data_IF_062133916984
#
_entry.id   IF_062133916984
#
_cell.length_a   1.000
_cell.length_b   1.000
_cell.length_c   1.000
_cell.angle_alpha   90.00
_cell.angle_beta   90.00
_cell.angle_gamma   90.00
#
_symmetry.space_group_name_H-M   'P 1'
#
loop_
_entity.id
_entity.type
_entity.pdbx_description
1 polymer ?
#
# COMPACT_ATOMS: atom_id res chain seq x y z
N UNK A 1 -23.45 -44.58 39.57
CA UNK A 1 -22.46 -44.27 38.81
C UNK A 1 -22.43 -43.60 37.34
N UNK A 2 -22.91 -42.22 37.89
CA UNK A 2 -23.01 -41.57 36.58
C UNK A 2 -22.04 -40.37 36.57
N UNK A 3 -21.65 -40.42 35.13
CA UNK A 3 -20.66 -39.64 34.25
C UNK A 3 -20.89 -38.32 34.30
N UNK A 4 -20.42 -37.50 34.59
CA UNK A 4 -20.78 -35.84 34.21
C UNK A 4 -20.06 -35.54 33.60
N UNK A 5 -20.03 -34.98 32.04
CA UNK A 5 -19.47 -34.79 31.16
C UNK A 5 -19.01 -32.86 31.58
N UNK A 6 -17.91 -32.70 31.95
CA UNK A 6 -17.65 -31.08 31.75
C UNK A 6 -17.21 -30.52 30.60
N UNK A 7 -18.90 -29.70 29.95
CA UNK A 7 -17.97 -28.94 28.39
C UNK A 7 -17.07 -27.71 29.05
N UNK A 8 -15.39 -28.11 28.50
CA UNK A 8 -14.64 -26.58 28.62
C UNK A 8 -15.19 -25.99 27.12
N UNK A 9 -15.34 -24.91 27.53
CA UNK A 9 -15.46 -24.02 26.14
C UNK A 9 -13.69 -23.53 25.51
N UNK A 10 -13.78 -24.05 24.09
CA UNK A 10 -12.32 -23.86 23.72
C UNK A 10 -13.01 -22.25 23.21
N UNK A 11 -11.91 -21.63 23.60
CA UNK A 11 -11.63 -20.29 23.20
C UNK A 11 -11.17 -20.31 21.43
N UNK A 12 -11.63 -20.22 20.77
CA UNK A 12 -11.38 -20.17 18.91
C UNK A 12 -10.82 -18.98 19.32
N UNK A 13 -9.08 -18.59 19.50
CA UNK A 13 -8.25 -17.72 18.61
C UNK A 13 -8.59 -17.48 17.53
N UNK A 14 -9.02 -16.11 16.93
CA UNK A 14 -9.17 -16.06 15.62
C UNK A 14 -7.52 -14.93 15.08
N UNK A 15 -6.74 -15.79 14.93
CA UNK A 15 -5.66 -15.17 13.88
C UNK A 15 -6.00 -14.77 12.58
N UNK A 16 -6.05 -12.96 12.85
CA UNK A 16 -6.06 -12.34 11.55
C UNK A 16 -4.61 -12.10 11.19
N UNK A 17 -4.84 -12.98 9.79
CA UNK A 17 -3.51 -12.66 9.39
C UNK A 17 -3.78 -11.53 8.12
N UNK A 18 -3.09 -10.49 8.39
CA UNK A 18 -3.31 -8.94 7.88
C UNK A 18 -2.83 -9.54 6.58
N UNK A 19 -3.45 -10.09 5.64
CA UNK A 19 -3.15 -9.53 3.90
C UNK A 19 -2.66 -8.39 3.77
N UNK A 20 -1.80 -8.75 3.40
CA UNK A 20 -0.84 -7.26 2.97
C UNK A 20 -1.76 -6.65 2.01
N UNK A 21 -2.20 -5.30 2.23
CA UNK A 21 -3.08 -4.46 2.04
C UNK A 21 -1.71 -4.05 0.64
N UNK A 22 -2.24 -4.02 -0.75
CA UNK A 22 -1.20 -3.47 -1.80
C UNK A 22 -2.01 -2.07 -2.22
N UNK A 23 -1.90 -1.23 -3.02
CA UNK A 23 -2.48 -0.31 -3.79
C UNK A 23 -3.43 -0.86 -4.88
N UNK A 24 -3.51 -1.93 -5.44
CA UNK A 24 -4.42 -2.40 -6.24
C UNK A 24 -5.44 -2.59 -5.38
N UNK A 25 -5.43 -2.99 -4.05
CA UNK A 25 -7.02 -3.09 -3.75
C UNK A 25 -7.95 -2.21 -3.45
N UNK A 26 -7.17 -0.90 -3.75
CA UNK A 26 -8.06 0.25 -3.55
C UNK A 26 -8.30 1.10 -5.06
N UNK A 27 -7.29 0.33 -5.76
CA UNK A 27 -7.72 1.57 -7.27
C UNK A 27 -9.23 1.50 -7.50
N UNK A 28 -10.20 0.42 -7.51
CA UNK A 28 -11.24 0.79 -7.43
C UNK A 28 -12.43 1.50 -6.86
N UNK A 29 -11.63 2.24 -5.25
CA UNK A 29 -12.70 3.12 -4.84
C UNK A 29 -13.12 4.19 -5.23
N UNK A 30 -13.85 4.63 -5.21
CA UNK A 30 -14.46 6.07 -5.58
C UNK A 30 -13.86 6.91 -5.27
N UNK A 31 -13.48 8.18 -6.24
CA UNK A 31 -12.90 9.67 -6.33
C UNK A 31 -13.32 10.36 -4.87
N UNK A 32 -14.20 10.06 -4.24
CA UNK A 32 -14.45 10.55 -3.17
C UNK A 32 -13.91 10.52 -1.92
N UNK A 33 -13.49 8.88 -2.08
CA UNK A 33 -12.88 7.82 -0.97
C UNK A 33 -11.16 8.50 -1.05
N UNK A 34 -11.17 8.85 -2.94
CA UNK A 34 -8.95 9.01 -2.67
C UNK A 34 -9.41 10.58 -2.23
N UNK A 35 -10.05 11.51 -2.00
CA UNK A 35 -10.34 12.95 -1.65
C UNK A 35 -10.39 13.15 0.11
N UNK A 36 -10.37 11.91 0.96
CA UNK A 36 -10.23 11.17 2.04
C UNK A 36 -9.10 11.40 2.61
N UNK A 37 -8.74 11.66 4.01
CA UNK A 37 -7.62 11.51 4.96
C UNK A 37 -6.64 10.29 4.91
N UNK A 38 -7.92 9.08 4.95
CA UNK A 38 -7.11 7.86 4.96
C UNK A 38 -6.56 7.48 3.41
N UNK A 39 -7.01 7.98 1.89
CA UNK A 39 -6.52 7.82 1.02
C UNK A 39 -5.00 8.78 0.78
N UNK A 40 -4.90 10.19 1.51
CA UNK A 40 -4.03 11.17 1.44
C UNK A 40 -2.61 10.20 2.46
N UNK A 41 -3.40 9.36 3.41
CA UNK A 41 -1.90 8.77 4.35
C UNK A 41 -1.60 7.62 3.40
N UNK A 42 -2.12 6.97 2.96
CA UNK A 42 -1.65 6.11 2.62
C UNK A 42 -0.88 6.46 0.96
N UNK A 43 -0.88 7.32 0.28
CA UNK A 43 -0.50 8.16 -0.67
C UNK A 43 1.12 8.81 0.24
N UNK A 44 0.88 9.18 1.63
CA UNK A 44 1.97 9.74 2.01
C UNK A 44 3.33 8.22 2.46
N UNK A 45 2.27 7.50 2.84
CA UNK A 45 3.16 6.07 2.88
C UNK A 45 4.03 5.67 1.45
N UNK A 46 2.94 5.45 0.11
CA UNK A 46 3.32 5.47 -0.95
C UNK A 46 4.72 5.85 -1.27
N UNK A 47 4.70 7.21 -1.45
CA UNK A 47 5.72 8.74 -1.83
C UNK A 47 6.86 8.14 -0.64
N UNK A 48 6.97 7.37 0.05
CA UNK A 48 8.24 7.11 1.08
C UNK A 48 9.07 5.64 0.35
N UNK A 49 8.41 4.73 -0.17
CA UNK A 49 9.44 3.91 -0.42
C UNK A 49 9.41 4.21 -2.55
N UNK A 50 9.60 5.26 -2.55
CA UNK A 50 9.76 5.47 -3.95
C UNK A 50 11.48 5.71 -3.91
N UNK A 51 11.95 4.91 -4.39
CA UNK A 51 13.57 4.63 -4.68
C UNK A 51 14.30 5.70 -5.52
N UNK A 52 15.21 6.18 -5.49
CA UNK A 52 16.43 7.10 -5.95
C UNK A 52 15.87 7.19 -7.42
N UNK A 53 15.69 5.70 -8.25
CA UNK A 53 15.21 6.11 -9.56
C UNK A 53 14.37 5.57 -9.87
N UNK A 54 13.03 6.51 -9.31
CA UNK A 54 11.77 6.73 -9.16
C UNK A 54 10.65 5.72 -9.56
N UNK A 55 11.17 3.92 -9.39
CA UNK A 55 10.00 2.94 -9.34
C UNK A 55 10.25 2.75 -7.58
N UNK A 56 8.59 1.61 -7.34
CA UNK A 56 8.93 0.80 -6.26
C UNK A 56 9.52 -0.36 -6.06
N UNK A 57 9.39 -1.06 -4.92
CA UNK A 57 9.94 -2.30 -4.63
C UNK A 57 8.77 -3.45 -4.38
N UNK A 58 9.24 -4.49 -4.65
CA UNK A 58 8.29 -5.75 -4.89
C UNK A 58 8.14 -6.16 -3.36
N UNK A 59 7.02 -6.50 -3.34
CA UNK A 59 6.34 -7.38 -2.05
C UNK A 59 6.34 -6.69 -0.47
N UNK A 60 5.89 -5.54 -0.71
CA UNK A 60 5.98 -4.45 0.49
C UNK A 60 4.62 -4.05 0.36
N UNK A 61 4.33 -3.57 1.56
CA UNK A 61 3.01 -3.10 2.01
C UNK A 61 3.17 -1.76 2.20
N UNK A 62 3.38 -0.73 0.70
CA UNK A 62 3.62 0.10 0.39
C UNK A 62 2.28 1.78 1.37
N UNK A 63 1.13 0.88 2.06
CA UNK A 63 0.14 1.81 2.12
C UNK A 63 0.26 1.75 3.25
N UNK A 64 0.63 0.56 4.28
CA UNK A 64 0.37 0.07 5.86
C UNK A 64 1.29 1.85 6.56
N UNK A 65 2.27 1.97 6.21
CA UNK A 65 2.92 2.95 7.04
C UNK A 65 4.17 3.22 6.10
N UNK A 66 4.96 4.19 6.64
CA UNK A 66 5.77 4.78 5.89
C UNK A 66 7.32 4.05 5.65
N UNK A 67 8.18 4.69 5.11
CA UNK A 67 9.30 3.32 4.64
C UNK A 67 10.54 4.07 5.76
N UNK A 68 10.99 3.48 6.66
CA UNK A 68 12.26 3.74 7.56
C UNK A 68 13.66 3.70 7.82
N UNK A 69 13.38 2.81 6.47
CA UNK A 69 14.83 2.03 6.01
C UNK A 69 15.62 2.94 5.13
N UNK A 70 16.72 2.31 4.80
CA UNK A 70 17.79 3.51 3.87
C UNK A 70 17.42 3.51 2.38
N UNK A 71 16.64 4.67 1.84
CA UNK A 71 16.39 4.64 0.81
C UNK A 71 17.55 3.83 -0.61
N UNK A 72 18.63 4.25 -0.06
CA UNK A 72 19.53 3.55 -1.10
C UNK A 72 19.07 2.06 -1.47
N UNK A 73 18.83 1.05 -0.53
CA UNK A 73 18.33 -0.35 -0.69
C UNK A 73 17.42 -0.25 -1.22
N UNK A 74 16.15 0.50 -1.71
CA UNK A 74 14.83 0.42 -2.60
C UNK A 74 15.53 0.28 -3.66
N UNK A 75 14.90 -1.45 -4.15
CA UNK A 75 15.29 -1.31 -5.35
C UNK A 75 14.09 -1.46 -6.02
N UNK A 76 14.17 -0.82 -6.81
CA UNK A 76 12.69 -1.17 -7.95
C UNK A 76 12.67 -1.84 -8.65
N UNK A 77 11.44 -2.49 -9.17
CA UNK A 77 10.84 -3.36 -9.84
C UNK A 77 9.40 -3.35 -10.72
N UNK A 78 9.22 -4.30 -11.65
CA UNK A 78 7.79 -4.19 -12.17
C UNK A 78 7.34 -5.44 -11.85
N UNK A 79 7.99 -6.70 -11.03
CA UNK A 79 7.43 -7.82 -10.71
C UNK A 79 6.38 -7.63 -9.54
N UNK A 80 5.62 -8.51 -9.69
CA UNK A 80 4.39 -8.55 -8.94
C UNK A 80 3.57 -7.14 -8.68
N UNK A 81 3.38 -6.18 -10.09
CA UNK A 81 3.16 -5.07 -10.39
C UNK A 81 3.50 -4.27 -9.28
N UNK A 82 5.14 -4.28 -8.98
CA UNK A 82 5.35 -2.83 -8.03
C UNK A 82 5.56 -1.72 -9.42
N UNK A 83 5.62 -0.95 -8.81
CA UNK A 83 5.85 0.53 -9.89
C UNK A 83 4.46 0.71 -10.46
N UNK A 84 3.77 -0.21 -11.00
CA UNK A 84 2.81 0.14 -11.75
C UNK A 84 1.63 0.38 -10.86
N UNK A 85 1.25 -0.44 -10.02
CA UNK A 85 -0.06 -0.34 -9.02
C UNK A 85 0.05 1.07 -8.18
N UNK A 86 1.39 1.75 -7.77
CA UNK A 86 1.81 2.61 -6.81
C UNK A 86 1.61 4.09 -7.72
N UNK A 87 2.22 3.94 -9.46
CA UNK A 87 1.65 4.97 -9.80
C UNK A 87 0.36 5.50 -10.33
N UNK A 88 -0.60 4.30 -10.32
CA UNK A 88 -2.05 4.36 -10.63
C UNK A 88 -2.69 5.22 -9.38
N UNK A 89 -2.51 4.66 -7.95
CA UNK A 89 -2.46 5.02 -6.92
C UNK A 89 -2.42 6.75 -7.07
N UNK A 90 -0.81 6.82 -7.34
CA UNK A 90 -0.86 8.70 -7.00
C UNK A 90 -1.29 9.73 -8.27
N UNK A 91 -1.58 8.85 -9.36
CA UNK A 91 -2.55 8.86 -10.19
C UNK A 91 -3.90 9.37 -10.05
N UNK A 92 -4.95 8.83 -9.12
CA UNK A 92 -5.86 8.37 -8.90
C UNK A 92 -5.72 10.15 -7.55
N UNK A 93 -4.87 9.91 -6.69
CA UNK A 93 -4.73 10.86 -5.65
C UNK A 93 -4.34 12.65 -6.45
N UNK A 94 -3.51 12.57 -7.25
CA UNK A 94 -3.44 13.71 -8.27
C UNK A 94 -4.67 14.40 -8.92
N UNK A 95 -5.58 13.26 -9.18
CA UNK A 95 -6.63 13.56 -10.12
C UNK A 95 -7.70 14.43 -9.45
N UNK A 96 -8.04 14.07 -7.95
CA UNK A 96 -8.92 14.77 -7.09
C UNK A 96 -8.22 15.59 -5.97
N UNK A 97 -6.90 15.34 -5.67
CA UNK A 97 -6.37 16.72 -4.92
C UNK A 97 -5.99 18.05 -5.40
N UNK A 98 -5.19 17.53 -6.72
CA UNK A 98 -4.27 18.49 -7.49
C UNK A 98 -2.70 18.82 -6.74
N UNK A 99 -2.39 18.03 -6.27
CA UNK A 99 -1.36 18.05 -4.85
C UNK A 99 -0.06 17.57 -5.73
N UNK A 100 0.77 18.77 -6.23
CA UNK A 100 1.73 18.53 -7.40
C UNK A 100 2.57 17.46 -6.59
N UNK A 101 2.76 17.31 -5.52
CA UNK A 101 3.88 16.00 -4.84
C UNK A 101 3.42 14.65 -5.77
N UNK A 102 2.29 14.42 -5.56
CA UNK A 102 1.74 12.97 -6.25
C UNK A 102 2.33 13.17 -7.88
N UNK A 103 2.42 14.61 -9.02
CA UNK A 103 2.25 14.65 -9.81
C UNK A 103 3.93 14.43 -10.14
N UNK A 104 4.71 14.90 -9.55
CA UNK A 104 6.29 14.91 -9.51
C UNK A 104 6.84 13.50 -9.15
N UNK A 105 6.28 12.33 -8.35
CA UNK A 105 6.12 11.51 -8.17
C UNK A 105 5.84 10.42 -9.13
N UNK A 106 5.13 10.74 -9.55
CA UNK A 106 4.08 9.50 -10.86
C UNK A 106 5.00 9.51 -11.75
N UNK A 107 6.00 11.41 -12.85
CA UNK A 107 6.36 11.35 -13.05
C UNK A 107 8.00 11.02 -13.09
N UNK A 108 8.71 10.85 -11.75
CA UNK A 108 9.65 9.88 -11.78
C UNK A 108 9.44 8.62 -11.87
N UNK A 109 8.27 8.04 -11.83
CA UNK A 109 8.26 6.54 -11.29
C UNK A 109 7.61 6.41 -13.40
N UNK A 110 7.14 7.09 -14.13
CA UNK A 110 6.82 6.97 -15.29
C UNK A 110 8.68 7.22 -16.50
N UNK A 111 9.16 7.64 -16.23
CA UNK A 111 10.56 7.95 -16.31
C UNK A 111 11.45 6.54 -15.80
N UNK A 112 10.91 5.76 -15.13
CA UNK A 112 11.93 4.70 -14.76
C UNK A 112 11.31 3.92 -15.83
N UNK A 113 10.19 3.56 -15.86
CA UNK A 113 9.38 2.97 -16.84
C UNK A 113 10.14 2.69 -18.21
N UNK A 114 10.16 4.07 -18.59
CA UNK A 114 10.86 4.61 -19.92
C UNK A 114 12.23 4.09 -20.05
#
# INVERSE_FOLDING_TARGET
>A
MTYRYRLTPVLLLLVITSVEARPKDYLKRPDAWFAGEEAERMGTNILSYQSELGGWPKNVETTAGPYSGDRKKLKPTYDNRATTDELRFLARLYNVTKNKTYRDAFDRGLNYVL
#
